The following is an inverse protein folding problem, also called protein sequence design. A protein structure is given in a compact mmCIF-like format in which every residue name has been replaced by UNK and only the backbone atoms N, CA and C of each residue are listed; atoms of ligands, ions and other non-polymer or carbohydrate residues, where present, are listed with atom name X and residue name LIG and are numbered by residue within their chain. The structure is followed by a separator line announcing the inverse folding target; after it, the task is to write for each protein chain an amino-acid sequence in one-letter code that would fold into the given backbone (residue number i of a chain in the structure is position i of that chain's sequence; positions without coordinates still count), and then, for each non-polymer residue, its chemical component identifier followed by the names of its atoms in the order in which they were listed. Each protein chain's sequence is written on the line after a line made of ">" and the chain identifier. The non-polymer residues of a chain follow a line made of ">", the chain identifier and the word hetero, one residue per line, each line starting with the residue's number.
data_IF_879931936331
#
_entry.id   IF_879931936331
#
_cell.length_a   1.000
_cell.length_b   1.000
_cell.length_c   1.000
_cell.angle_alpha   90.00
_cell.angle_beta   90.00
_cell.angle_gamma   90.00
#
_symmetry.space_group_name_H-M   'P 1'
#
loop_
_entity.id
_entity.type
_entity.pdbx_description
1 polymer ?
#
# COMPACT_ATOMS: atom_id res chain seq x y z
N UNK A 1 12.46 19.78 17.43
CA UNK A 1 12.46 18.43 17.51
C UNK A 1 11.97 18.00 16.70
N UNK A 2 12.38 17.67 15.12
CA UNK A 2 11.46 17.93 14.02
C UNK A 2 11.80 16.71 12.72
N UNK A 3 13.13 16.08 13.45
CA UNK A 3 13.36 15.34 12.53
C UNK A 3 13.15 13.73 12.43
N UNK A 4 12.48 13.17 13.83
CA UNK A 4 12.43 11.72 14.14
C UNK A 4 11.14 10.85 13.68
N UNK A 5 10.40 12.06 12.67
CA UNK A 5 9.41 11.75 12.50
C UNK A 5 8.80 11.31 10.87
N UNK A 6 10.44 11.37 10.34
CA UNK A 6 10.54 11.03 9.03
C UNK A 6 11.55 10.14 8.27
N UNK A 7 11.22 9.04 9.40
CA UNK A 7 12.47 7.84 9.44
C UNK A 7 11.50 6.60 8.87
N UNK A 8 10.37 6.51 8.67
CA UNK A 8 9.87 5.28 7.93
C UNK A 8 10.27 5.11 6.53
N UNK A 9 11.19 4.11 6.12
CA UNK A 9 12.05 3.50 4.80
C UNK A 9 11.06 2.69 4.35
N UNK A 10 10.94 2.62 2.78
CA UNK A 10 10.43 1.60 1.96
C UNK A 10 10.33 0.20 2.75
N UNK A 11 11.74 -0.32 3.22
CA UNK A 11 11.89 -1.27 3.59
C UNK A 11 11.32 -1.61 4.85
N UNK A 12 11.24 -0.52 6.02
CA UNK A 12 10.13 -1.17 6.92
C UNK A 12 8.52 -1.00 7.03
N UNK A 13 7.78 -0.10 5.48
CA UNK A 13 6.73 -0.13 5.39
C UNK A 13 6.54 -1.44 4.84
N UNK A 14 7.37 -2.32 3.88
CA UNK A 14 7.61 -3.61 3.53
C UNK A 14 7.53 -4.79 4.33
N UNK A 15 8.21 -4.19 5.16
CA UNK A 15 8.25 -5.45 6.84
C UNK A 15 7.33 -5.39 7.27
N UNK A 16 6.40 -4.23 7.81
CA UNK A 16 4.84 -4.18 8.53
C UNK A 16 4.10 -4.06 7.75
N UNK A 17 3.82 -4.50 6.32
CA UNK A 17 2.92 -4.82 5.62
C UNK A 17 2.97 -6.29 5.67
N UNK A 18 3.88 -7.06 5.61
CA UNK A 18 4.71 -8.13 5.85
C UNK A 18 4.12 -9.15 6.74
N UNK A 19 4.73 -8.10 7.95
CA UNK A 19 4.34 -9.08 9.59
C UNK A 19 2.72 -8.96 9.85
N UNK A 20 1.85 -8.13 9.13
CA UNK A 20 0.53 -8.41 9.00
C UNK A 20 0.11 -9.17 8.33
N UNK A 21 0.77 -9.40 6.94
CA UNK A 21 0.31 -10.74 6.23
C UNK A 21 0.58 -12.02 7.14
N UNK A 22 1.43 -12.15 7.80
CA UNK A 22 1.81 -13.11 8.24
C UNK A 22 2.67 -14.55 7.96
N UNK A 23 2.79 -15.82 8.22
CA UNK A 23 3.98 -16.52 7.67
C UNK A 23 3.25 -17.18 6.37
N UNK A 24 2.19 -16.91 5.62
CA UNK A 24 2.02 -16.96 4.62
C UNK A 24 3.13 -15.83 3.55
N UNK A 25 3.43 -14.61 4.12
CA UNK A 25 4.05 -13.94 3.12
C UNK A 25 5.75 -14.07 3.28
N UNK A 26 6.09 -15.10 4.32
CA UNK A 26 7.47 -14.93 4.28
C UNK A 26 8.11 -15.67 2.71
N UNK A 27 7.58 -16.39 2.21
CA UNK A 27 8.15 -17.39 1.06
C UNK A 27 7.73 -15.75 -0.45
N UNK A 28 7.38 -15.28 0.21
CA UNK A 28 6.27 -13.75 -0.84
C UNK A 28 7.11 -12.70 -0.70
N UNK A 29 7.98 -12.65 -0.18
CA UNK A 29 9.39 -11.65 0.10
C UNK A 29 9.22 -10.44 -1.29
N UNK A 30 10.13 -10.95 -2.10
CA UNK A 30 10.18 -10.17 -3.13
C UNK A 30 8.93 -9.58 -3.61
N UNK A 31 7.87 -10.56 -3.96
CA UNK A 31 6.21 -10.38 -4.53
C UNK A 31 5.66 -9.08 -3.38
N UNK A 32 5.68 -9.27 -2.34
CA UNK A 32 5.12 -8.17 -1.16
C UNK A 32 5.88 -6.86 -1.39
N UNK A 33 7.38 -6.73 -1.35
CA UNK A 33 8.35 -5.58 -1.51
C UNK A 33 7.89 -4.37 -3.01
N UNK A 34 7.80 -5.60 -4.09
CA UNK A 34 7.00 -4.94 -5.37
C UNK A 34 5.58 -4.36 -5.46
N UNK A 35 4.75 -5.53 -4.57
CA UNK A 35 3.87 -4.99 -4.27
C UNK A 35 3.30 -3.62 -3.70
N UNK A 36 3.88 -3.96 -2.33
CA UNK A 36 3.67 -2.47 -1.78
C UNK A 36 4.25 -1.78 -2.45
N UNK A 37 5.64 -1.51 -3.32
CA UNK A 37 6.41 -0.27 -4.12
C UNK A 37 5.24 0.17 -4.80
N UNK A 38 5.06 -0.47 -5.44
CA UNK A 38 3.69 -0.30 -6.98
C UNK A 38 2.37 0.40 -6.27
N UNK A 39 1.77 -0.17 -4.61
CA UNK A 39 0.92 0.75 -4.20
C UNK A 39 1.25 1.85 -3.86
N UNK A 40 3.02 2.26 -3.40
CA UNK A 40 3.04 3.20 -2.87
C UNK A 40 2.89 4.24 -4.28
N UNK A 41 3.31 3.94 -5.60
CA UNK A 41 3.08 4.34 -6.73
C UNK A 41 1.58 4.74 -7.34
N UNK A 42 1.10 4.11 -7.06
CA UNK A 42 -0.75 4.19 -7.12
C UNK A 42 -1.53 4.77 -6.26
N UNK A 43 -0.88 4.96 -5.07
CA UNK A 43 -1.68 5.38 -4.28
C UNK A 43 -2.64 6.57 -4.15
N UNK A 44 -3.97 6.41 -3.75
CA UNK A 44 -4.73 7.86 -3.98
C UNK A 44 -4.86 9.07 -2.72
N UNK A 45 -3.42 9.47 -2.25
CA UNK A 45 -2.87 9.99 -1.44
C UNK A 45 -4.49 11.45 -1.17
N UNK A 46 -4.78 11.82 -1.73
CA UNK A 46 -5.94 13.14 -2.00
C UNK A 46 -7.09 12.57 -0.87
N UNK A 47 -7.25 11.55 -2.05
CA UNK A 47 -8.62 10.74 -1.63
C UNK A 47 -8.76 10.39 -0.36
N UNK A 48 -8.07 9.42 -0.22
CA UNK A 48 -7.24 8.89 1.08
C UNK A 48 -7.71 9.71 2.37
N UNK A 49 -7.08 10.78 2.20
CA UNK A 49 -6.83 12.12 3.26
C UNK A 49 -8.08 12.32 2.98
N UNK A 50 -8.60 12.81 2.18
CA UNK A 50 -10.14 13.38 2.58
C UNK A 50 -11.02 12.10 3.24
N UNK A 51 -11.15 11.14 2.99
CA UNK A 51 -11.65 9.52 3.79
C UNK A 51 -11.25 9.84 5.34
N UNK A 52 -9.55 9.77 5.51
CA UNK A 52 -9.73 9.65 6.82
C UNK A 52 -9.81 10.65 7.73
N UNK A 53 -10.39 12.38 7.11
CA UNK A 53 -10.60 13.15 7.40
C UNK A 53 -12.15 13.14 8.32
N UNK A 54 -12.94 12.46 7.16
CA UNK A 54 -14.72 12.32 7.99
C UNK A 54 -14.93 11.69 9.27
N UNK A 55 -16.08 11.95 9.65
CA UNK A 55 -16.01 11.14 10.91
C UNK A 55 -16.73 9.34 10.10
N UNK A 56 -16.43 8.84 11.69
CA UNK A 56 -16.55 7.43 11.22
C UNK A 56 -17.54 6.78 11.25
N UNK A 57 -18.33 7.04 10.21
CA UNK A 57 -20.05 6.68 9.89
C UNK A 57 -19.76 5.20 8.62
N UNK A 58 -21.10 4.56 9.14
CA UNK A 58 -21.11 3.76 7.53
C UNK A 58 -20.66 3.45 6.21
N UNK A 59 -20.39 5.65 5.50
CA UNK A 59 -20.31 5.72 4.49
C UNK A 59 -19.19 5.98 4.67
N UNK A 60 -18.56 6.30 5.50
CA UNK A 60 -16.87 6.36 5.07
C UNK A 60 -15.87 5.27 5.40
N UNK A 61 -16.31 4.41 5.95
CA UNK A 61 -15.79 2.70 5.72
C UNK A 61 -16.14 2.11 4.31
N UNK A 62 -17.59 2.51 3.75
CA UNK A 62 -17.66 2.09 2.33
C UNK A 62 -17.06 3.22 1.68
N UNK A 63 -16.43 3.93 1.57
CA UNK A 63 -15.57 4.85 0.84
C UNK A 63 -14.24 4.45 0.82
N UNK A 64 -13.92 4.13 1.75
CA UNK A 64 -12.61 3.70 1.75
C UNK A 64 -12.39 2.28 1.16
N UNK A 65 -13.19 1.19 1.53
CA UNK A 65 -13.29 -0.10 0.82
C UNK A 65 -13.49 0.13 -0.55
N UNK A 66 -14.18 0.72 -0.91
CA UNK A 66 -13.79 0.87 -2.49
C UNK A 66 -12.49 2.00 -3.20
N UNK A 67 -12.59 2.71 -2.62
CA UNK A 67 -11.38 3.25 -3.08
C UNK A 67 -9.80 2.40 -2.55
N UNK A 68 -9.77 1.08 -2.00
CA UNK A 68 -9.03 -0.08 -1.51
C UNK A 68 -9.12 -1.07 -2.66
N UNK A 69 -10.33 -1.50 -3.91
CA UNK A 69 -10.94 -1.79 -4.51
C UNK A 69 -10.77 -1.37 -5.67
N UNK A 70 -10.38 0.14 -6.13
CA UNK A 70 -10.10 1.12 -7.44
C UNK A 70 -8.14 0.77 -7.15
N UNK A 71 -7.68 0.72 -6.45
CA UNK A 71 -6.64 1.28 -6.00
C UNK A 71 -5.62 -0.11 -6.36
N UNK A 72 -6.28 -1.42 -5.90
CA UNK A 72 -6.05 -2.61 -6.36
C UNK A 72 -6.11 -3.43 -7.48
N UNK A 73 -7.31 -2.82 -8.01
CA UNK A 73 -7.09 -2.77 -9.59
C UNK A 73 -6.24 -2.42 -10.71
N UNK A 74 -6.02 -0.87 -9.85
CA UNK A 74 -5.12 -0.19 -10.90
C UNK A 74 -3.58 -0.93 -10.64
N UNK A 75 -3.04 -1.55 -9.28
CA UNK A 75 -2.07 -1.94 -9.16
C UNK A 75 -2.13 -2.85 -10.00
N UNK A 76 -2.78 -4.06 -10.23
CA UNK A 76 -3.05 -4.88 -10.90
C UNK A 76 -2.77 -4.87 -12.54
N UNK A 77 -3.31 -3.99 -12.77
CA UNK A 77 -3.16 -3.26 -13.87
C UNK A 77 -1.54 -3.24 -14.45
N UNK A 78 -0.90 -2.64 -13.58
CA UNK A 78 0.54 -2.22 -14.00
C UNK A 78 1.17 -3.36 -13.66
N UNK A 79 1.05 -4.27 -12.82
CA UNK A 79 1.66 -5.30 -12.59
C UNK A 79 1.48 -6.45 -14.00
N UNK A 80 0.58 -6.50 -14.74
CA UNK A 80 0.39 -7.31 -15.51
C UNK A 80 0.78 -6.58 -16.82
N UNK A 81 0.73 -5.22 -16.84
CA UNK A 81 1.68 -4.55 -18.18
C UNK A 81 3.22 -4.99 -18.16
N UNK A 82 3.68 -4.82 -16.92
CA UNK A 82 5.10 -5.09 -16.73
C UNK A 82 5.60 -6.26 -16.52
N UNK A 83 5.27 -7.14 -16.00
CA UNK A 83 5.91 -8.81 -15.61
C UNK A 83 5.11 -9.49 -16.48
N UNK A 84 3.68 -9.25 -17.28
CA UNK A 84 2.62 -10.58 -17.81
C UNK A 84 2.31 -11.02 -16.23
N UNK A 85 1.11 -11.27 -16.70
CA UNK A 85 0.77 -12.62 -15.86
C UNK A 85 -0.26 -14.04 -16.33
N UNK A 86 0.29 -14.91 -16.34
CA UNK A 86 -0.37 -16.29 -16.57
C UNK A 86 -1.60 -16.16 -15.97
N UNK A 87 -2.96 -16.57 -16.48
CA UNK A 87 -4.38 -17.02 -16.15
C UNK A 87 -4.30 -17.59 -14.58
N UNK A 88 -3.45 -18.83 -14.80
CA UNK A 88 -3.05 -19.54 -13.68
C UNK A 88 -2.51 -19.09 -12.26
N UNK A 89 -2.00 -18.05 -12.33
CA UNK A 89 -1.61 -17.37 -11.24
C UNK A 89 -2.16 -15.98 -10.85
N UNK A 90 -3.19 -15.45 -11.60
CA UNK A 90 -3.63 -14.60 -11.29
C UNK A 90 -4.45 -14.58 -10.08
N UNK A 91 -5.17 -15.41 -9.85
CA UNK A 91 -6.11 -15.33 -8.31
C UNK A 91 -5.00 -15.27 -7.39
N UNK A 92 -3.90 -16.20 -7.38
CA UNK A 92 -3.10 -15.72 -6.42
C UNK A 92 -2.43 -14.95 -6.08
N UNK A 93 -2.19 -13.98 -7.48
CA UNK A 93 -1.60 -12.43 -7.41
C UNK A 93 -2.73 -11.34 -6.80
N UNK A 94 -3.73 -11.67 -7.08
CA UNK A 94 -5.18 -11.09 -6.88
C UNK A 94 -5.16 -11.12 -5.16
N UNK A 95 -5.09 -12.41 -4.17
CA UNK A 95 -4.93 -12.30 -3.19
C UNK A 95 -3.97 -11.83 -2.35
N UNK A 96 -2.75 -11.80 -2.71
CA UNK A 96 -1.58 -11.23 -2.14
C UNK A 96 -1.70 -9.91 -2.38
N UNK A 97 -1.95 -9.39 -3.37
CA UNK A 97 -2.08 -7.85 -3.78
C UNK A 97 -3.24 -7.59 -3.10
N UNK A 98 -4.18 -7.93 -2.68
CA UNK A 98 -5.16 -7.26 -2.15
C UNK A 98 -5.00 -7.31 -0.57
N UNK A 99 -4.08 -8.55 0.42
CA UNK A 99 -3.73 -8.25 1.02
C UNK A 99 -2.95 -7.34 1.35
N UNK A 100 -2.30 -7.20 0.22
CA UNK A 100 -0.53 -5.62 0.61
C UNK A 100 -1.55 -4.34 0.67
N UNK A 101 -2.78 -4.39 -0.05
CA UNK A 101 -3.32 -3.14 -0.44
C UNK A 101 -3.93 -2.33 0.55
N UNK A 102 -4.97 -3.32 1.16
CA UNK A 102 -5.61 -3.66 2.62
C UNK A 102 -4.84 -3.17 4.14
N UNK A 103 -3.55 -3.52 4.49
CA UNK A 103 -2.72 -3.55 5.12
C UNK A 103 -2.37 -2.00 5.09
N UNK A 104 -1.84 -1.96 3.57
CA UNK A 104 -1.10 -0.65 3.53
C UNK A 104 -2.34 0.44 3.64
N UNK A 105 -3.74 0.36 3.74
CA UNK A 105 -4.77 0.98 4.04
C UNK A 105 -4.68 1.06 5.57
N UNK A 106 -4.66 -0.08 6.42
CA UNK A 106 -4.74 0.06 7.55
C UNK A 106 -3.60 0.97 8.89
N UNK A 107 -2.24 0.31 8.01
CA UNK A 107 -1.30 1.68 8.03
C UNK A 107 -1.72 2.78 8.19
N UNK A 108 -2.28 3.29 6.83
CA UNK A 108 -2.54 4.88 6.46
C UNK A 108 -3.99 5.33 7.40
N UNK A 109 -4.47 4.32 7.92
CA UNK A 109 -6.37 5.02 8.70
C UNK A 109 -6.09 5.06 9.77
N UNK A 110 -4.68 4.51 10.33
CA UNK A 110 -4.45 3.63 11.89
C UNK A 110 -4.58 5.41 12.76
N UNK A 111 -3.15 6.65 11.84
CA UNK A 111 -3.11 7.46 13.06
C UNK A 111 -2.48 8.57 12.16
N UNK A 112 -2.87 9.47 12.26
CA UNK A 112 -1.98 11.05 11.27
C UNK A 112 -0.72 10.98 11.27
N UNK A 113 0.21 10.22 12.19
CA UNK A 113 1.34 10.33 12.20
C UNK A 113 1.92 9.28 10.85
N UNK A 114 1.17 7.92 10.95
CA UNK A 114 1.31 6.71 10.38
C UNK A 114 1.21 7.59 8.88
N UNK A 115 0.11 8.15 8.42
CA UNK A 115 0.03 9.18 6.92
C UNK A 115 1.14 9.73 6.66
N UNK A 116 1.49 10.88 8.05
CA UNK A 116 2.57 11.58 7.95
C UNK A 116 3.81 11.33 7.19
N UNK A 117 4.39 9.91 7.95
CA UNK A 117 5.52 9.03 7.50
C UNK A 117 5.33 8.16 5.98
N UNK A 118 4.08 7.57 5.67
CA UNK A 118 3.96 7.04 4.33
C UNK A 118 3.88 7.61 3.62
N UNK A 119 3.55 9.29 3.48
CA UNK A 119 3.07 10.40 2.49
C UNK A 119 4.88 10.77 2.51
N UNK A 120 5.86 10.61 3.28
CA UNK A 120 7.48 10.69 2.88
C UNK A 120 7.81 9.37 1.98
N UNK A 121 7.36 8.36 2.19
CA UNK A 121 7.85 7.12 1.58
C UNK A 121 7.16 6.89 -0.11
N UNK A 122 5.92 7.69 -0.11
CA UNK A 122 5.35 7.42 -1.51
C UNK A 122 5.97 8.64 -2.52
N UNK A 123 6.39 9.14 -1.92
CA UNK A 123 7.00 10.70 -2.26
C UNK A 123 8.48 10.31 -2.90
N UNK A 124 9.02 9.82 -1.99
CA UNK A 124 10.45 8.59 -2.22
C UNK A 124 9.89 7.97 -3.68
N UNK A 125 9.36 7.18 -3.35
CA UNK A 125 9.29 6.08 -4.50
C UNK A 125 8.70 6.97 -5.84
N UNK A 126 7.86 8.14 -5.78
CA UNK A 126 7.47 8.15 -7.10
C UNK A 126 7.89 9.43 -7.89
N UNK A 127 9.35 10.14 -6.59
CA UNK A 127 10.54 10.42 -7.62
C UNK A 127 11.74 9.94 -8.19
N UNK A 128 11.38 8.51 -8.01
CA UNK A 128 12.86 7.78 -8.41
C UNK A 128 14.06 7.98 -7.63
N UNK A 129 13.50 8.28 -6.32
CA UNK A 129 15.08 8.46 -5.58
C UNK A 129 14.66 7.01 -4.70
N UNK A 130 14.54 5.75 -5.07
CA UNK A 130 15.01 4.72 -4.36
C UNK A 130 16.41 4.62 -3.87
N UNK A 131 16.79 4.76 -2.80
CA UNK A 131 18.17 4.25 -2.24
C UNK A 131 17.47 2.53 -2.30
N UNK A 132 18.66 2.34 -3.08
CA UNK A 132 18.96 0.12 -2.43
C UNK A 132 19.32 0.41 -1.18
#
# INVERSE_FOLDING_TARGET
>A
MGDALDTLTLRELCDAVRAQIGPAGEPLVHTVDVLVTETCRWWPEKAMSEIARRPATSSAGEAALSAIAVTTAKVREQIEARWGCKPSHQAALDLVLRGCVVEFGNLWFSCPDARRAMRAVIKRVRSGVENV
#
